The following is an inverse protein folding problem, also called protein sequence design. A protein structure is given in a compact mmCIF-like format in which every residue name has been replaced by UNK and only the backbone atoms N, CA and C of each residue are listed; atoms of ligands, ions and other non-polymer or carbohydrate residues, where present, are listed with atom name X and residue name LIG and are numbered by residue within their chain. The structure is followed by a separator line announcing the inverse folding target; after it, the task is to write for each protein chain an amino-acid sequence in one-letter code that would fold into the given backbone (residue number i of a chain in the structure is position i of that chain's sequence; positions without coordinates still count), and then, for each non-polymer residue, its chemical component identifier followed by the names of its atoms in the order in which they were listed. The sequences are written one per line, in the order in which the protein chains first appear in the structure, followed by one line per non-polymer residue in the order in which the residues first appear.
data_IF_620289864034
#
_entry.id   IF_620289864034
#
_cell.length_a   1.000
_cell.length_b   1.000
_cell.length_c   1.000
_cell.angle_alpha   90.00
_cell.angle_beta   90.00
_cell.angle_gamma   90.00
#
_symmetry.space_group_name_H-M   'P 1'
#
loop_
_entity.id
_entity.type
_entity.pdbx_description
1 polymer ?
#
# COMPACT_ATOMS: atom_id res chain seq x y z
N UNK A 1 -55.23 -51.31 -62.50
CA UNK A 1 -53.82 -50.95 -63.60
C UNK A 1 -54.45 -49.79 -64.03
N UNK A 2 -53.76 -48.72 -64.50
CA UNK A 2 -54.11 -47.50 -65.05
C UNK A 2 -52.79 -47.66 -66.54
N UNK A 3 -53.81 -47.84 -67.41
CA UNK A 3 -52.95 -48.04 -68.50
C UNK A 3 -52.03 -46.98 -69.11
N UNK A 4 -50.66 -47.17 -69.11
CA UNK A 4 -49.88 -46.51 -69.61
C UNK A 4 -49.94 -45.44 -70.78
N UNK A 5 -50.57 -46.09 -71.90
CA UNK A 5 -50.94 -45.03 -72.89
C UNK A 5 -52.08 -43.87 -72.13
N UNK A 6 -52.88 -44.25 -70.84
CA UNK A 6 -53.38 -42.92 -70.75
C UNK A 6 -53.15 -42.10 -70.11
N UNK A 7 -51.81 -42.42 -69.51
CA UNK A 7 -50.80 -41.42 -68.43
C UNK A 7 -50.10 -40.46 -69.60
N UNK A 8 -49.58 -41.54 -70.74
CA UNK A 8 -49.39 -40.44 -71.52
C UNK A 8 -50.32 -39.44 -72.39
N UNK A 9 -50.87 -39.73 -72.57
CA UNK A 9 -51.80 -38.81 -73.68
C UNK A 9 -52.27 -37.69 -72.43
N UNK A 10 -52.63 -38.21 -71.44
CA UNK A 10 -53.06 -37.38 -69.99
C UNK A 10 -51.92 -36.46 -69.95
N UNK A 11 -50.70 -36.83 -69.75
CA UNK A 11 -48.85 -35.73 -69.50
C UNK A 11 -49.24 -35.03 -71.06
N UNK A 12 -49.70 -35.04 -72.14
CA UNK A 12 -49.54 -34.18 -73.25
C UNK A 12 -50.63 -32.96 -73.14
N UNK A 13 -51.92 -33.11 -72.74
CA UNK A 13 -52.81 -32.28 -72.49
C UNK A 13 -51.94 -30.93 -71.92
N UNK A 14 -52.52 -29.81 -72.26
CA UNK A 14 -52.43 -28.55 -71.91
C UNK A 14 -52.72 -28.67 -69.91
N UNK A 15 -53.94 -29.81 -69.77
CA UNK A 15 -54.46 -29.88 -68.41
C UNK A 15 -53.42 -30.38 -67.18
N UNK A 16 -53.42 -31.68 -68.01
CA UNK A 16 -52.19 -32.30 -67.32
C UNK A 16 -50.63 -31.96 -66.52
N UNK A 17 -50.08 -31.08 -67.70
CA UNK A 17 -49.08 -30.40 -68.02
C UNK A 17 -49.21 -29.47 -66.63
N UNK A 18 -50.58 -28.43 -66.20
CA UNK A 18 -50.73 -27.70 -65.19
C UNK A 18 -50.60 -28.22 -63.91
N UNK A 19 -51.34 -29.56 -64.01
CA UNK A 19 -51.96 -30.50 -62.65
C UNK A 19 -50.52 -30.84 -62.24
N UNK A 20 -49.63 -31.08 -63.38
CA UNK A 20 -48.06 -31.27 -62.66
C UNK A 20 -46.92 -30.18 -61.97
N UNK A 21 -47.14 -29.36 -62.96
CA UNK A 21 -46.35 -27.81 -62.81
C UNK A 21 -46.99 -27.46 -61.21
N UNK A 22 -47.99 -27.83 -60.71
CA UNK A 22 -48.57 -27.24 -59.27
C UNK A 22 -48.25 -28.27 -58.29
N UNK A 23 -48.51 -29.23 -58.76
CA UNK A 23 -47.66 -30.12 -57.76
C UNK A 23 -46.22 -30.27 -57.41
N UNK A 24 -45.65 -29.70 -58.36
CA UNK A 24 -44.20 -29.71 -58.53
C UNK A 24 -43.60 -28.21 -57.47
N UNK A 25 -44.44 -26.81 -57.40
CA UNK A 25 -44.31 -25.55 -57.64
C UNK A 25 -45.21 -25.75 -55.90
N UNK A 26 -46.39 -27.16 -55.69
CA UNK A 26 -46.53 -26.99 -54.06
C UNK A 26 -45.31 -27.96 -52.90
N UNK A 27 -44.97 -28.76 -53.70
CA UNK A 27 -43.42 -29.24 -53.14
C UNK A 27 -42.63 -28.55 -53.11
N UNK A 28 -42.01 -27.99 -53.87
CA UNK A 28 -41.01 -26.81 -53.77
C UNK A 28 -40.98 -25.53 -52.52
N UNK A 29 -42.41 -25.26 -52.87
CA UNK A 29 -43.41 -24.06 -51.77
C UNK A 29 -43.34 -25.16 -50.09
N UNK A 30 -43.40 -26.13 -49.98
CA UNK A 30 -43.75 -27.02 -48.84
C UNK A 30 -42.50 -26.92 -48.40
N UNK A 31 -40.91 -27.52 -49.54
CA UNK A 31 -39.63 -27.38 -48.61
C UNK A 31 -39.00 -25.97 -48.50
N UNK A 32 -39.51 -24.98 -48.85
CA UNK A 32 -39.32 -23.33 -48.48
C UNK A 32 -39.78 -23.10 -47.29
N UNK A 33 -40.79 -23.21 -46.57
CA UNK A 33 -41.43 -23.34 -45.61
C UNK A 33 -40.74 -23.73 -44.49
N UNK A 34 -40.01 -25.74 -44.88
CA UNK A 34 -39.40 -26.37 -43.60
C UNK A 34 -37.94 -25.26 -43.52
N UNK A 35 -37.54 -25.02 -44.74
CA UNK A 35 -35.92 -24.19 -44.46
C UNK A 35 -36.32 -23.25 -43.85
N UNK A 36 -37.34 -22.07 -43.57
CA UNK A 36 -36.99 -21.27 -43.16
C UNK A 36 -37.61 -21.38 -41.59
N UNK A 37 -38.61 -22.39 -41.35
CA UNK A 37 -38.62 -23.25 -39.91
C UNK A 37 -37.40 -23.13 -39.52
N UNK A 38 -36.08 -23.67 -40.11
CA UNK A 38 -34.86 -24.41 -39.63
C UNK A 38 -34.11 -22.83 -39.24
N UNK A 39 -34.38 -21.91 -40.45
CA UNK A 39 -33.88 -20.41 -39.82
C UNK A 39 -33.93 -20.20 -39.00
N UNK A 40 -35.37 -20.50 -38.70
CA UNK A 40 -36.23 -19.20 -37.45
C UNK A 40 -35.78 -19.99 -36.04
N UNK A 41 -35.36 -21.38 -36.40
CA UNK A 41 -34.78 -21.49 -34.89
C UNK A 41 -33.35 -21.28 -34.97
N UNK A 42 -32.03 -21.34 -35.66
CA UNK A 42 -30.91 -21.14 -35.80
C UNK A 42 -30.80 -19.74 -35.12
N UNK A 43 -31.75 -18.82 -35.80
CA UNK A 43 -31.89 -17.30 -35.07
C UNK A 43 -32.49 -17.19 -33.90
N UNK A 44 -33.08 -18.12 -33.34
CA UNK A 44 -33.88 -17.99 -31.84
C UNK A 44 -32.40 -18.15 -30.99
N UNK A 45 -31.57 -19.41 -31.24
CA UNK A 45 -30.64 -20.31 -30.55
C UNK A 45 -29.50 -18.77 -30.27
N UNK A 46 -29.39 -18.34 -31.52
CA UNK A 46 -27.89 -17.38 -31.41
C UNK A 46 -29.00 -16.27 -30.77
N UNK A 47 -30.05 -15.53 -30.84
CA UNK A 47 -30.01 -14.32 -29.60
C UNK A 47 -30.05 -14.95 -28.57
N UNK A 48 -30.19 -16.60 -28.43
CA UNK A 48 -30.40 -17.20 -26.96
C UNK A 48 -28.44 -17.25 -26.36
N UNK A 49 -28.00 -17.48 -27.23
CA UNK A 49 -26.77 -17.24 -27.04
C UNK A 49 -26.02 -16.00 -26.85
N UNK A 50 -26.22 -15.29 -27.61
CA UNK A 50 -25.94 -13.57 -27.44
C UNK A 50 -26.30 -13.01 -26.16
N UNK A 51 -27.41 -13.31 -25.68
CA UNK A 51 -27.87 -12.56 -24.65
C UNK A 51 -27.67 -13.49 -23.23
N UNK A 52 -27.40 -14.54 -23.71
CA UNK A 52 -26.17 -15.17 -22.29
C UNK A 52 -25.10 -13.97 -22.36
N UNK A 53 -24.59 -14.25 -23.73
CA UNK A 53 -22.97 -13.45 -23.63
C UNK A 53 -22.97 -12.05 -22.96
N UNK A 54 -24.46 -11.25 -23.63
CA UNK A 54 -24.93 -10.23 -22.62
C UNK A 54 -24.29 -10.00 -21.43
N UNK A 55 -25.35 -10.92 -20.53
CA UNK A 55 -25.18 -11.11 -19.48
C UNK A 55 -24.02 -11.49 -18.65
N UNK A 56 -22.76 -12.09 -19.10
CA UNK A 56 -21.51 -12.47 -18.92
C UNK A 56 -20.81 -11.05 -18.87
N UNK A 57 -20.97 -10.46 -19.86
CA UNK A 57 -20.18 -9.05 -20.29
C UNK A 57 -20.47 -8.14 -18.96
N UNK A 58 -21.96 -8.17 -18.76
CA UNK A 58 -22.41 -7.11 -17.24
C UNK A 58 -21.87 -7.77 -16.04
N UNK A 59 -21.69 -8.87 -16.18
CA UNK A 59 -21.12 -9.10 -14.79
C UNK A 59 -19.51 -9.51 -14.45
N UNK A 60 -19.18 -9.54 -15.58
CA UNK A 60 -17.28 -9.18 -15.27
C UNK A 60 -17.27 -7.74 -15.55
N UNK A 61 -18.20 -6.71 -15.83
CA UNK A 61 -17.97 -5.13 -16.05
C UNK A 61 -18.07 -5.11 -14.36
N UNK A 62 -19.01 -5.35 -13.65
CA UNK A 62 -19.58 -5.44 -12.16
C UNK A 62 -18.12 -5.52 -11.33
N UNK A 63 -17.37 -6.71 -11.69
CA UNK A 63 -16.26 -7.43 -11.22
C UNK A 63 -14.71 -6.75 -11.26
N UNK A 64 -14.72 -6.05 -12.53
CA UNK A 64 -13.49 -4.80 -12.80
C UNK A 64 -13.79 -4.01 -12.08
N UNK A 65 -14.95 -3.57 -11.95
CA UNK A 65 -15.28 -1.66 -11.35
C UNK A 65 -14.87 -2.10 -9.91
N UNK A 66 -15.28 -3.42 -9.10
CA UNK A 66 -15.31 -4.00 -7.80
C UNK A 66 -13.42 -3.86 -7.76
N UNK A 67 -12.76 -4.56 -8.42
CA UNK A 67 -11.37 -4.35 -8.29
C UNK A 67 -11.08 -3.10 -8.35
N UNK A 68 -10.91 -2.89 -9.60
CA UNK A 68 -10.74 -0.69 -9.65
C UNK A 68 -10.42 -0.20 -7.78
N UNK A 69 -11.63 -0.86 -7.11
CA UNK A 69 -12.29 0.20 -6.26
C UNK A 69 -11.09 -0.28 -4.83
N UNK A 70 -10.78 -2.13 -4.82
CA UNK A 70 -10.35 -2.50 -4.20
C UNK A 70 -9.03 -1.87 -4.47
N UNK A 71 -8.15 -1.78 -5.68
CA UNK A 71 -6.65 -1.68 -6.01
C UNK A 71 -6.91 -0.62 -5.54
N UNK A 72 -7.39 0.77 -5.59
CA UNK A 72 -7.06 2.28 -5.10
C UNK A 72 -6.91 2.01 -3.55
N UNK A 73 -8.42 1.23 -2.88
CA UNK A 73 -8.23 1.36 -1.30
C UNK A 73 -6.64 0.61 -1.31
N UNK A 74 -6.21 -0.31 -1.64
CA UNK A 74 -4.79 -0.88 -1.41
C UNK A 74 -3.62 -0.09 -1.68
N UNK A 75 -3.85 1.06 -2.76
CA UNK A 75 -2.61 2.30 -2.83
C UNK A 75 -2.49 3.19 -1.96
N UNK A 76 -4.10 3.42 -1.33
CA UNK A 76 -3.75 4.43 -0.47
C UNK A 76 -3.44 4.04 1.39
N UNK A 77 -3.34 2.88 1.18
CA UNK A 77 -3.18 1.77 2.90
C UNK A 77 -1.69 1.75 2.60
N UNK A 78 -0.75 1.48 1.16
CA UNK A 78 0.63 1.66 0.92
C UNK A 78 0.54 2.91 1.30
N UNK A 79 0.77 3.95 0.59
CA UNK A 79 0.82 4.93 1.30
C UNK A 79 1.02 5.52 2.64
N UNK A 80 -0.39 5.37 3.05
CA UNK A 80 0.11 5.63 4.30
C UNK A 80 0.94 4.94 5.41
N UNK A 81 0.92 3.31 5.24
CA UNK A 81 2.24 2.38 5.44
C UNK A 81 3.40 3.27 5.53
N UNK A 82 3.80 3.70 4.50
CA UNK A 82 4.92 4.45 3.67
C UNK A 82 5.26 5.55 4.72
N UNK A 83 4.63 6.60 4.86
CA UNK A 83 4.49 7.85 5.80
C UNK A 83 4.69 7.01 7.38
N UNK A 84 4.15 5.93 7.69
CA UNK A 84 4.62 5.44 8.97
C UNK A 84 5.41 5.07 9.07
N UNK A 85 6.19 4.25 7.85
CA UNK A 85 7.67 3.96 8.30
C UNK A 85 8.54 5.05 7.90
N UNK A 86 8.33 6.27 7.33
CA UNK A 86 8.99 7.12 7.35
C UNK A 86 9.54 8.28 8.86
N UNK A 87 8.02 8.52 8.91
CA UNK A 87 7.79 8.91 10.65
C UNK A 87 8.86 8.15 11.36
N UNK A 88 8.68 6.65 11.36
CA UNK A 88 9.49 6.30 12.41
C UNK A 88 10.93 5.76 12.36
N UNK A 89 11.37 5.77 10.77
CA UNK A 89 13.01 6.23 10.53
C UNK A 89 13.42 7.32 11.34
N UNK A 90 12.57 8.47 10.67
CA UNK A 90 13.16 9.95 11.96
C UNK A 90 12.91 9.89 13.11
N UNK A 91 11.95 9.01 13.95
CA UNK A 91 11.85 8.65 15.29
C UNK A 91 13.56 8.14 15.85
N UNK A 92 13.83 6.89 14.86
CA UNK A 92 14.71 6.20 15.27
C UNK A 92 16.13 7.15 15.06
N UNK A 93 16.33 7.96 14.31
CA UNK A 93 17.42 8.66 13.72
C UNK A 93 17.69 9.94 14.99
N UNK A 94 16.79 10.12 15.52
CA UNK A 94 16.58 11.18 16.73
C UNK A 94 16.48 10.55 18.22
N UNK A 95 16.41 9.49 17.95
CA UNK A 95 16.46 8.76 19.74
C UNK A 95 18.17 8.45 19.35
N UNK A 96 18.91 7.85 18.24
CA UNK A 96 20.05 7.62 17.79
C UNK A 96 20.82 8.89 18.15
N UNK A 97 20.86 9.75 18.03
CA UNK A 97 21.00 11.43 18.45
C UNK A 97 21.15 11.64 20.02
N UNK A 98 20.01 11.72 20.62
CA UNK A 98 19.77 11.31 22.54
C UNK A 98 20.84 10.56 23.30
N UNK A 99 21.17 9.47 22.16
CA UNK A 99 21.57 8.45 22.86
C UNK A 99 23.14 8.60 22.59
N UNK A 100 23.57 9.41 21.90
CA UNK A 100 25.22 9.80 21.50
C UNK A 100 25.23 10.58 22.33
N UNK A 101 24.46 11.57 22.55
CA UNK A 101 24.60 13.07 23.54
C UNK A 101 24.72 12.87 24.79
N UNK A 102 24.02 12.04 25.21
CA UNK A 102 24.01 11.44 26.53
C UNK A 102 25.15 10.61 27.01
N UNK A 103 25.59 9.54 25.78
CA UNK A 103 26.63 9.28 25.83
C UNK A 103 28.19 10.32 26.11
N UNK A 104 27.85 11.23 25.61
CA UNK A 104 29.02 12.45 25.39
C UNK A 104 29.03 13.08 27.00
N UNK A 105 27.81 13.21 27.90
CA UNK A 105 27.51 13.77 28.80
C UNK A 105 28.28 12.99 29.73
N UNK A 106 27.59 11.09 29.70
CA UNK A 106 28.38 10.76 30.97
C UNK A 106 29.79 10.56 30.83
N UNK A 107 30.11 10.82 29.70
CA UNK A 107 32.15 10.93 29.27
C UNK A 107 32.37 11.55 30.45
N UNK A 108 32.01 13.21 30.58
CA UNK A 108 32.17 14.21 30.83
C UNK A 108 32.05 14.02 31.99
N UNK A 109 30.90 13.86 32.91
CA UNK A 109 30.93 13.29 34.40
C UNK A 109 31.97 12.38 35.04
N UNK A 110 32.42 11.78 33.78
CA UNK A 110 33.45 10.08 34.59
C UNK A 110 34.85 11.13 34.50
N UNK A 111 35.35 12.32 33.76
CA UNK A 111 36.53 12.72 33.91
C UNK A 111 35.76 13.53 35.02
N UNK A 112 34.95 14.57 35.06
CA UNK A 112 34.83 15.60 36.32
C UNK A 112 35.26 14.62 37.68
N UNK A 113 34.16 13.34 38.05
CA UNK A 113 34.37 12.67 39.08
C UNK A 113 35.53 12.48 39.18
N UNK A 114 36.40 11.39 38.27
CA UNK A 114 38.19 11.39 38.03
C UNK A 114 38.82 12.61 38.94
N UNK A 115 38.72 14.08 38.37
CA UNK A 115 39.35 14.77 39.20
C UNK A 115 39.23 15.60 40.61
N UNK A 116 38.10 15.31 40.51
CA UNK A 116 36.99 15.47 42.20
C UNK A 116 37.94 14.80 43.05
N UNK A 117 38.12 13.15 42.79
CA UNK A 117 38.85 12.83 43.50
C UNK A 117 40.51 12.46 43.38
N UNK A 118 41.35 12.93 42.17
CA UNK A 118 42.06 13.37 42.26
C UNK A 118 42.47 14.29 43.14
N UNK A 119 41.98 15.32 43.31
CA UNK A 119 42.11 16.67 44.62
C UNK A 119 41.62 16.11 45.65
N UNK A 120 40.46 15.38 46.39
CA UNK A 120 40.39 15.41 47.55
C UNK A 120 41.85 14.18 47.94
N UNK A 121 42.00 13.10 46.98
CA UNK A 121 43.26 12.77 47.33
C UNK A 121 44.72 13.59 47.75
N UNK A 122 44.37 15.03 47.21
CA UNK A 122 45.77 15.59 46.89
C UNK A 122 45.88 16.20 48.69
N UNK A 123 44.44 17.19 49.22
CA UNK A 123 44.00 17.90 49.96
C UNK A 123 44.26 16.61 51.35
N UNK A 124 43.72 15.59 51.52
CA UNK A 124 44.41 14.22 52.38
C UNK A 124 45.78 14.20 52.84
N UNK A 125 46.81 14.39 51.68
CA UNK A 125 48.25 13.85 52.15
C UNK A 125 49.24 15.33 52.15
N UNK A 126 47.93 16.52 51.86
CA UNK A 126 48.94 17.61 52.83
C UNK A 126 49.50 17.62 54.16
N UNK A 127 50.31 17.75 54.52
CA UNK A 127 50.18 18.15 56.41
C UNK A 127 49.67 19.19 56.59
N UNK A 128 48.59 18.86 57.76
CA UNK A 128 47.92 19.67 58.56
C UNK A 128 49.28 20.35 59.16
N UNK A 129 49.72 21.66 58.27
CA UNK A 129 50.51 22.46 58.86
C UNK A 129 49.96 23.68 59.32
N UNK A 130 49.67 23.73 61.08
CA UNK A 130 49.48 25.14 61.78
C UNK A 130 50.45 25.80 61.69
N UNK A 131 50.49 26.71 61.48
CA UNK A 131 49.67 27.80 62.01
C UNK A 131 49.95 28.79 60.79
N UNK A 132 48.85 29.58 59.80
CA UNK A 132 47.66 30.52 60.20
C UNK A 132 46.58 30.15 59.68
N UNK A 133 46.35 28.64 59.43
CA UNK A 133 45.57 27.68 58.83
C UNK A 133 43.84 28.36 58.10
N UNK A 134 45.07 29.04 56.84
CA UNK A 134 44.77 29.60 55.71
C UNK A 134 44.98 28.79 54.72
N UNK A 135 44.23 27.49 53.67
CA UNK A 135 45.07 27.30 52.64
C UNK A 135 45.49 28.03 51.95
N UNK A 136 46.39 27.72 51.28
CA UNK A 136 47.03 28.83 50.04
C UNK A 136 45.73 29.71 49.40
N UNK A 137 45.63 30.75 49.46
CA UNK A 137 44.37 31.48 48.95
C UNK A 137 43.96 30.88 47.33
N UNK A 138 45.04 30.64 47.02
CA UNK A 138 44.79 30.20 45.09
C UNK A 138 44.29 28.42 45.17
N UNK A 139 44.62 27.63 46.08
CA UNK A 139 44.04 25.98 46.21
C UNK A 139 42.81 26.22 46.99
N UNK A 140 42.28 26.96 47.91
CA UNK A 140 41.32 26.95 47.97
C UNK A 140 39.87 27.79 46.90
N UNK A 141 40.83 28.51 46.38
CA UNK A 141 40.32 29.48 45.41
C UNK A 141 39.78 28.52 43.98
N UNK A 142 40.69 27.45 43.91
CA UNK A 142 40.47 26.10 42.51
C UNK A 142 39.59 25.54 42.93
N UNK A 143 39.88 24.78 44.54
CA UNK A 143 38.72 23.87 44.64
C UNK A 143 37.12 24.58 44.68
N UNK A 144 37.36 25.92 45.11
CA UNK A 144 35.69 26.63 45.24
C UNK A 144 35.32 26.75 43.44
N UNK A 145 36.70 27.54 42.90
CA UNK A 145 35.84 27.60 41.71
C UNK A 145 35.21 26.63 40.66
N UNK A 146 36.37 25.51 40.87
CA UNK A 146 36.11 24.11 40.20
C UNK A 146 34.57 23.89 40.58
N UNK A 147 34.25 23.41 41.94
CA UNK A 147 32.70 22.69 42.44
C UNK A 147 31.58 24.41 41.54
N UNK A 148 31.71 25.50 42.16
CA UNK A 148 31.05 26.51 41.25
C UNK A 148 30.90 26.35 39.50
N UNK A 149 32.03 26.04 38.81
CA UNK A 149 31.91 26.01 37.50
C UNK A 149 30.63 24.56 37.47
N UNK A 150 31.45 23.55 38.16
CA UNK A 150 30.48 22.32 38.21
C UNK A 150 28.84 22.14 38.27
N UNK A 151 28.96 23.06 39.35
CA UNK A 151 28.04 23.36 39.23
C UNK A 151 26.93 24.98 38.89
N UNK A 152 27.27 24.92 37.83
CA UNK A 152 27.37 26.18 37.47
C UNK A 152 26.61 27.68 38.26
N UNK A 153 26.93 27.37 39.29
CA UNK A 153 26.96 28.48 40.58
C UNK A 153 28.07 29.97 40.53
N UNK A 154 27.64 30.59 38.89
CA UNK A 154 28.63 31.95 39.37
C UNK A 154 29.18 32.64 40.04
N UNK A 155 30.09 32.80 41.13
CA UNK A 155 30.49 33.83 42.23
C UNK A 155 29.98 35.13 42.48
N UNK A 156 29.77 35.70 40.89
CA UNK A 156 29.37 37.04 41.01
C UNK A 156 28.34 37.58 42.04
N UNK A 157 27.90 36.74 42.89
CA UNK A 157 27.04 37.29 43.82
C UNK A 157 26.83 37.29 45.00
N UNK A 158 28.50 36.94 45.31
CA UNK A 158 28.61 36.93 47.26
C UNK A 158 30.10 38.50 47.24
N UNK A 159 28.85 39.47 47.44
CA UNK A 159 28.88 40.60 47.97
C UNK A 159 30.48 41.17 48.44
N UNK A 160 31.23 41.58 47.80
CA UNK A 160 32.13 42.76 48.27
C UNK A 160 31.32 43.77 49.80
N UNK A 161 31.90 43.85 50.92
CA UNK A 161 31.49 44.54 52.27
C UNK A 161 33.07 45.76 51.56
N UNK A 162 32.39 46.76 51.52
CA UNK A 162 32.61 48.06 51.94
C UNK A 162 33.37 48.36 53.03
#
# INVERSE_FOLDING_TARGET
MIPIAAITTFLGTGKGKLIIGLALAGLMAAGFLIWIAFLKGDIADLRGELSKRDTEIARLDKKISALKLEIRSGEIEIEKLSESVANSENAVVALRGQVADEKKALRQYQIDLNEAQQLLAKAENEPITNSTGVLSHEDSVRVVDHYNEFWGLCPENAARPH
#
